data_IF_434049007316
#
_entry.id   IF_434049007316
#
_cell.length_a   1.000
_cell.length_b   1.000
_cell.length_c   1.000
_cell.angle_alpha   90.00
_cell.angle_beta   90.00
_cell.angle_gamma   90.00
#
_symmetry.space_group_name_H-M   'P 1'
#
loop_
_entity.id
_entity.type
_entity.pdbx_description
1 polymer ?
#
# COMPACT_ATOMS: atom_id res chain seq x y z
N UNK A 1 -3.09 2.67 -23.52
CA UNK A 1 -2.86 4.10 -22.38
C UNK A 1 -1.33 4.12 -22.34
N UNK A 2 -0.78 5.27 -22.30
CA UNK A 2 0.82 5.38 -22.72
C UNK A 2 1.48 5.54 -20.86
N UNK A 3 1.78 3.93 -20.44
CA UNK A 3 1.98 3.72 -18.69
C UNK A 3 3.50 3.60 -18.74
N UNK A 4 4.15 3.81 -17.70
CA UNK A 4 5.36 4.25 -17.25
C UNK A 4 5.47 3.09 -15.79
N UNK A 5 6.16 2.51 -15.05
CA UNK A 5 6.11 1.98 -14.07
C UNK A 5 7.47 2.65 -12.88
N UNK A 6 6.83 2.76 -11.90
CA UNK A 6 7.61 3.27 -10.64
C UNK A 6 7.83 2.11 -9.59
N UNK A 7 8.90 1.88 -9.88
CA UNK A 7 9.32 0.56 -8.41
C UNK A 7 10.41 1.24 -7.44
N UNK A 8 9.97 1.24 -6.34
CA UNK A 8 10.87 1.58 -5.16
C UNK A 8 11.54 0.74 -4.47
N UNK A 9 12.92 0.68 -4.84
CA UNK A 9 13.72 -0.45 -4.11
C UNK A 9 14.34 -0.10 -3.07
N UNK A 10 14.88 -0.95 -1.67
CA UNK A 10 15.36 -0.72 -0.42
C UNK A 10 15.96 -2.07 -0.67
N UNK A 11 17.35 -1.95 -0.27
CA UNK A 11 17.99 -3.08 -0.28
C UNK A 11 17.68 -4.20 -1.11
N UNK A 12 17.50 -3.76 -2.46
CA UNK A 12 16.89 -4.98 -2.61
C UNK A 12 17.43 -6.46 -3.17
N UNK A 13 18.84 -6.47 -2.67
CA UNK A 13 19.57 -8.04 -2.81
C UNK A 13 19.24 -8.61 -1.45
N UNK A 14 18.30 -8.05 -0.57
CA UNK A 14 17.88 -8.96 0.56
C UNK A 14 16.93 -9.84 0.27
N UNK A 15 16.36 -9.30 -0.80
CA UNK A 15 15.31 -10.30 -1.88
C UNK A 15 16.15 -11.52 -2.50
N UNK A 16 16.81 -11.16 -3.22
CA UNK A 16 17.78 -11.76 -3.96
C UNK A 16 17.74 -11.42 -5.53
N UNK A 17 18.74 -11.13 -6.23
CA UNK A 17 18.60 -10.59 -7.50
C UNK A 17 17.19 -11.49 -8.74
N UNK A 18 17.79 -12.42 -8.77
CA UNK A 18 17.31 -13.33 -10.23
C UNK A 18 15.48 -12.89 -9.20
N UNK A 19 15.02 -12.72 -8.34
CA UNK A 19 13.18 -12.78 -7.62
C UNK A 19 13.23 -11.13 -7.67
N UNK A 20 14.25 -10.52 -7.74
CA UNK A 20 13.43 -8.74 -7.70
C UNK A 20 13.59 -8.70 -9.45
N UNK A 21 14.17 -9.20 -10.43
CA UNK A 21 14.03 -9.33 -11.81
C UNK A 21 12.89 -9.68 -12.05
N UNK A 22 12.28 -11.15 -11.63
CA UNK A 22 11.40 -11.66 -12.03
C UNK A 22 10.34 -11.22 -11.55
N UNK A 23 9.97 -10.66 -10.34
CA UNK A 23 9.06 -9.52 -10.04
C UNK A 23 8.71 -7.94 -11.07
N UNK A 24 9.68 -8.04 -11.68
CA UNK A 24 9.52 -6.63 -12.14
C UNK A 24 9.21 -7.26 -14.00
N UNK A 25 9.52 -8.20 -14.41
CA UNK A 25 9.63 -8.87 -15.77
C UNK A 25 8.02 -9.44 -15.57
N UNK A 26 7.49 -9.69 -14.30
CA UNK A 26 6.31 -9.88 -14.71
C UNK A 26 4.78 -8.87 -14.91
N UNK A 27 5.23 -7.50 -15.03
CA UNK A 27 4.73 -6.53 -15.54
C UNK A 27 5.66 -5.66 -16.81
N UNK A 28 6.84 -5.84 -16.82
CA UNK A 28 7.20 -4.63 -17.55
C UNK A 28 7.10 -4.99 -19.21
N UNK A 29 6.09 -5.79 -19.43
CA UNK A 29 6.32 -5.68 -21.20
C UNK A 29 4.80 -4.76 -21.07
N UNK A 30 4.06 -4.67 -20.05
CA UNK A 30 2.66 -4.02 -20.14
C UNK A 30 3.59 -2.02 -20.09
N UNK A 31 4.48 -1.56 -19.78
CA UNK A 31 5.22 -0.79 -19.20
C UNK A 31 5.84 0.05 -20.68
N UNK A 32 5.77 1.09 -21.05
CA UNK A 32 6.44 1.75 -21.97
C UNK A 32 8.13 1.77 -21.42
N UNK A 33 8.38 2.42 -19.80
CA UNK A 33 9.72 2.26 -19.18
C UNK A 33 9.39 2.34 -17.66
N UNK A 34 10.63 1.75 -17.32
CA UNK A 34 10.09 1.54 -16.13
C UNK A 34 11.20 2.15 -15.27
N UNK A 35 10.78 2.92 -14.22
CA UNK A 35 11.49 4.06 -13.43
C UNK A 35 12.12 3.32 -11.75
N UNK A 36 13.37 3.04 -11.71
CA UNK A 36 13.72 2.38 -10.41
C UNK A 36 14.36 3.44 -9.70
N UNK A 37 13.46 3.84 -8.72
CA UNK A 37 14.09 4.30 -7.88
C UNK A 37 14.73 3.92 -6.59
N UNK A 38 15.72 4.06 -6.22
CA UNK A 38 16.45 3.15 -4.84
C UNK A 38 16.56 3.99 -4.06
N UNK A 39 15.96 3.82 -2.78
CA UNK A 39 16.37 4.30 -1.38
C UNK A 39 17.40 3.67 -0.74
N UNK A 40 17.90 2.58 -1.34
CA UNK A 40 19.04 1.96 -0.18
C UNK A 40 20.65 2.94 -0.25
N UNK A 41 20.97 3.10 0.92
CA UNK A 41 22.72 3.67 1.33
C UNK A 41 22.99 3.33 -0.10
N UNK A 42 23.20 1.99 -0.44
CA UNK A 42 24.15 1.34 -1.45
C UNK A 42 23.83 1.08 -2.88
N UNK A 43 24.73 1.81 -3.88
CA UNK A 43 23.48 1.86 -5.60
C UNK A 43 23.30 0.60 -6.01
N UNK A 44 22.52 0.43 -6.46
CA UNK A 44 22.05 -0.88 -7.10
C UNK A 44 22.14 -0.52 -8.84
N UNK A 45 22.29 0.57 -9.62
CA UNK A 45 22.76 0.74 -11.20
C UNK A 45 22.90 -0.72 -11.61
N UNK A 46 24.19 -1.46 -11.27
CA UNK A 46 24.11 -2.61 -12.19
C UNK A 46 23.06 -3.52 -12.33
N UNK A 47 22.71 -3.70 -11.05
CA UNK A 47 21.10 -4.73 -11.02
C UNK A 47 20.19 -3.92 -11.75
N UNK A 48 19.95 -3.07 -11.66
CA UNK A 48 18.46 -2.23 -12.37
C UNK A 48 19.12 -2.20 -14.16
N UNK A 49 20.48 -2.16 -14.43
CA UNK A 49 20.74 -2.45 -16.00
C UNK A 49 20.55 -3.82 -16.71
N UNK A 50 19.69 -4.79 -15.28
CA UNK A 50 19.54 -6.08 -16.18
C UNK A 50 18.10 -6.09 -16.35
N UNK A 51 17.26 -5.47 -16.11
CA UNK A 51 15.83 -4.78 -16.45
C UNK A 51 15.82 -4.30 -17.92
N UNK A 52 15.38 -4.51 -19.05
CA UNK A 52 15.12 -3.75 -19.83
C UNK A 52 14.11 -3.02 -19.69
N UNK A 53 14.09 -1.51 -20.41
CA UNK A 53 13.65 0.08 -20.37
C UNK A 53 14.13 0.07 -19.28
N UNK A 54 14.70 0.12 -18.53
CA UNK A 54 14.72 0.87 -16.84
C UNK A 54 15.57 2.06 -17.23
N UNK A 55 14.91 2.94 -16.20
CA UNK A 55 15.91 4.20 -15.67
C UNK A 55 15.94 4.09 -14.27
N UNK A 56 17.11 4.03 -13.92
CA UNK A 56 17.45 4.20 -12.93
C UNK A 56 18.10 5.43 -11.74
N UNK A 57 16.94 5.04 -10.64
CA UNK A 57 17.11 6.86 -10.11
C UNK A 57 17.87 6.54 -8.11
N UNK A 58 18.86 7.00 -8.15
CA UNK A 58 19.26 6.91 -6.46
C UNK A 58 18.97 7.88 -5.78
N UNK A 59 17.70 7.49 -4.78
CA UNK A 59 16.89 8.43 -3.74
C UNK A 59 17.77 8.81 -2.45
N UNK A 60 18.49 7.52 -2.34
CA UNK A 60 19.13 7.67 -0.86
C UNK A 60 17.82 7.85 0.33
N UNK A 61 17.01 7.35 0.01
CA UNK A 61 15.96 7.39 1.15
C UNK A 61 15.35 8.46 1.89
N UNK A 62 15.77 10.00 0.86
CA UNK A 62 15.15 11.25 0.74
C UNK A 62 13.05 11.00 0.98
N UNK A 63 13.25 11.27 1.65
CA UNK A 63 11.86 11.49 1.72
C UNK A 63 10.55 9.99 1.97
N UNK A 64 11.45 9.25 2.27
CA UNK A 64 10.87 7.37 2.24
C UNK A 64 10.40 7.19 1.51
N UNK A 65 9.68 6.30 1.38
CA UNK A 65 8.84 5.62 0.47
C UNK A 65 8.06 6.67 -0.66
N UNK A 66 7.40 7.58 0.15
CA UNK A 66 6.77 8.75 -0.91
C UNK A 66 7.80 9.53 -1.79
N UNK A 67 9.05 10.01 -0.95
CA UNK A 67 10.14 10.56 -1.72
C UNK A 67 10.40 10.08 -3.15
N UNK A 68 10.90 8.45 -2.66
CA UNK A 68 10.46 7.47 -4.32
C UNK A 68 10.00 7.36 -5.10
N UNK A 69 8.67 7.25 -4.91
CA UNK A 69 7.22 7.46 -5.38
C UNK A 69 7.04 9.01 -6.25
N UNK A 70 7.22 10.15 -5.62
CA UNK A 70 7.71 11.21 -6.36
C UNK A 70 9.02 11.61 -7.18
N UNK A 71 9.54 11.02 -6.82
CA UNK A 71 10.67 10.92 -7.89
C UNK A 71 10.79 9.88 -8.89
N UNK A 72 10.03 9.01 -8.78
CA UNK A 72 9.69 8.28 -10.16
C UNK A 72 8.30 8.68 -10.98
N UNK A 73 7.57 9.27 -10.66
CA UNK A 73 6.90 10.20 -10.97
C UNK A 73 6.57 11.29 -11.66
N UNK A 74 7.42 12.37 -11.20
CA UNK A 74 7.97 13.52 -11.44
C UNK A 74 8.57 13.26 -12.88
N UNK A 75 9.53 12.05 -12.57
CA UNK A 75 10.37 11.71 -14.04
C UNK A 75 9.54 11.14 -14.86
N UNK A 76 8.68 10.59 -15.15
CA UNK A 76 7.62 9.65 -15.83
C UNK A 76 6.94 10.97 -16.50
N UNK A 77 6.45 11.59 -15.86
CA UNK A 77 5.64 12.73 -15.98
C UNK A 77 6.78 13.91 -17.04
N UNK A 78 7.66 14.09 -16.44
CA UNK A 78 8.59 14.75 -17.42
C UNK A 78 8.50 14.05 -18.44
N UNK A 79 8.60 12.65 -18.47
CA UNK A 79 9.44 12.43 -19.89
C UNK A 79 8.18 11.96 -21.23
N UNK A 80 6.55 12.75 -20.39
CA UNK A 80 5.44 12.75 -21.56
C UNK A 80 4.62 11.44 -21.07
N UNK A 81 4.67 10.69 -19.62
CA UNK A 81 3.91 9.62 -19.73
C UNK A 81 2.64 10.05 -18.95
N UNK A 82 1.01 9.98 -19.34
CA UNK A 82 0.47 10.05 -18.82
C UNK A 82 -0.07 9.47 -17.46
N UNK A 83 0.21 8.25 -17.09
CA UNK A 83 -0.03 7.20 -16.24
C UNK A 83 1.09 6.94 -15.86
N UNK A 84 1.18 6.60 -14.40
CA UNK A 84 2.21 5.53 -13.67
C UNK A 84 1.82 4.72 -13.00
N UNK A 85 2.87 3.03 -12.90
CA UNK A 85 1.94 2.37 -12.04
C UNK A 85 2.56 2.58 -10.42
N UNK A 86 2.80 2.70 -9.42
CA UNK A 86 3.52 2.42 -8.47
C UNK A 86 3.45 0.76 -8.29
N UNK A 87 4.80 0.70 -7.94
CA UNK A 87 4.87 -0.85 -7.11
C UNK A 87 5.89 -0.94 -6.53
N UNK A 88 5.59 -2.36 -5.55
CA UNK A 88 6.92 -2.56 -4.32
C UNK A 88 7.75 -3.73 -5.23
N UNK A 89 8.73 -3.43 -4.69
CA UNK A 89 9.62 -5.01 -5.43
C UNK A 89 9.36 -6.00 -4.75
N UNK A 90 9.02 -6.32 -3.94
CA UNK A 90 8.44 -7.77 -3.42
C UNK A 90 6.92 -7.88 -4.07
N UNK A 91 6.28 -7.26 -5.25
CA UNK A 91 5.02 -7.75 -5.74
C UNK A 91 5.21 -8.29 -6.69
N UNK A 92 4.48 -8.81 -7.62
CA UNK A 92 4.69 -9.92 -8.47
C UNK A 92 3.21 -10.14 -9.14
N UNK A 93 3.15 -9.77 -10.39
CA UNK A 93 1.66 -10.64 -10.97
C UNK A 93 2.24 -11.74 -12.03
N UNK A 94 0.84 -12.55 -11.92
CA UNK A 94 0.43 -13.69 -12.25
C UNK A 94 0.23 -12.98 -14.43
N UNK A 95 0.56 -13.29 -15.14
CA UNK A 95 0.92 -13.06 -17.13
C UNK A 95 -1.06 -13.00 -16.96
N UNK A 96 -1.86 -13.93 -16.38
CA UNK A 96 -3.39 -13.31 -17.16
C UNK A 96 -4.11 -12.13 -16.30
N UNK A 97 -3.53 -12.02 -14.95
CA UNK A 97 -3.58 -11.07 -14.24
C UNK A 97 -3.23 -9.44 -14.66
N UNK A 98 -1.83 -9.17 -15.01
CA UNK A 98 -1.88 -8.37 -14.95
C UNK A 98 -2.52 -8.02 -17.04
N UNK A 99 -2.72 -8.67 -17.67
CA UNK A 99 -3.33 -8.80 -18.69
C UNK A 99 -4.00 -7.69 -18.86
N UNK A 100 -5.04 -8.59 -18.21
CA UNK A 100 -6.85 -8.25 -17.11
C UNK A 100 -6.60 -7.09 -16.68
N UNK A 101 -5.87 -6.93 -16.09
CA UNK A 101 -6.20 -5.51 -15.34
C UNK A 101 -6.04 -4.29 -16.16
N UNK A 102 -4.94 -4.05 -17.32
CA UNK A 102 -4.26 -3.21 -18.21
C UNK A 102 -5.66 -2.71 -18.80
N UNK A 103 -6.06 -3.95 -19.84
CA UNK A 103 -7.23 -3.77 -20.34
C UNK A 103 -8.64 -3.01 -19.41
N UNK A 104 -9.16 -3.64 -18.23
CA UNK A 104 -10.04 -2.86 -17.78
C UNK A 104 -9.59 -1.45 -17.13
N UNK A 105 -8.34 -1.40 -16.81
CA UNK A 105 -8.00 0.16 -16.92
C UNK A 105 -8.69 0.73 -17.92
N UNK A 106 -7.72 0.56 -19.03
CA UNK A 106 -7.74 1.03 -20.22
C UNK A 106 -9.79 1.49 -21.46
N UNK A 107 -10.11 0.34 -20.59
CA UNK A 107 -11.97 0.45 -21.07
C UNK A 107 -12.62 1.08 -20.35
N UNK A 108 -12.04 1.11 -18.93
CA UNK A 108 -12.53 2.17 -17.80
C UNK A 108 -12.23 3.86 -18.22
N UNK A 109 -11.20 4.31 -18.22
CA UNK A 109 -11.08 5.82 -18.49
C UNK A 109 -11.82 6.39 -19.26
N UNK A 110 -12.04 5.94 -20.73
CA UNK A 110 -13.11 6.83 -21.15
C UNK A 110 -13.99 7.05 -20.84
N UNK A 111 -14.89 6.23 -19.99
CA UNK A 111 -16.36 6.14 -19.21
C UNK A 111 -16.17 7.32 -18.20
N UNK A 112 -15.37 7.24 -17.18
CA UNK A 112 -15.12 8.36 -16.39
C UNK A 112 -13.98 9.41 -16.37
N UNK A 113 -14.37 10.51 -16.65
CA UNK A 113 -13.19 11.74 -16.00
C UNK A 113 -12.77 11.59 -14.86
N UNK A 114 -13.17 11.11 -13.96
CA UNK A 114 -13.02 11.88 -12.35
C UNK A 114 -12.37 10.47 -12.08
N UNK A 115 -11.93 9.47 -12.50
CA UNK A 115 -10.90 8.23 -12.75
C UNK A 115 -10.18 8.42 -12.89
N UNK A 116 -9.04 8.63 -12.07
CA UNK A 116 -7.95 8.74 -12.24
C UNK A 116 -6.74 7.93 -11.55
N UNK A 117 -7.55 7.16 -10.41
CA UNK A 117 -6.29 6.36 -9.99
C UNK A 117 -7.06 5.00 -9.57
N UNK A 118 -6.29 3.50 -10.15
CA UNK A 118 -7.05 2.06 -9.96
C UNK A 118 -6.10 1.23 -9.55
N UNK A 119 -6.65 0.32 -9.02
CA UNK A 119 -6.08 -0.80 -8.14
C UNK A 119 -6.66 -2.37 -8.01
N UNK A 120 -5.89 -3.41 -8.18
CA UNK A 120 -6.14 -4.04 -8.32
C UNK A 120 -6.67 -4.47 -6.67
N UNK A 121 -7.50 -5.95 -6.38
CA UNK A 121 -7.18 -7.02 -5.01
C UNK A 121 -5.85 -7.47 -4.68
N UNK A 122 -5.51 -6.94 -3.57
CA UNK A 122 -4.37 -7.69 -3.55
C UNK A 122 -4.36 -9.32 -2.68
N UNK A 123 -3.77 -10.19 -3.06
CA UNK A 123 -3.71 -11.96 -2.18
C UNK A 123 -2.30 -11.66 -1.98
N UNK A 124 -2.50 -11.80 -0.45
CA UNK A 124 -1.48 -11.75 -0.06
C UNK A 124 -0.65 -13.11 0.61
N UNK A 125 0.43 -13.99 -0.06
CA UNK A 125 1.02 -15.21 -0.39
C UNK A 125 1.61 -15.41 0.82
N UNK A 126 1.95 -15.01 2.13
CA UNK A 126 2.46 -15.30 3.19
C UNK A 126 1.48 -15.29 4.11
N UNK A 127 -0.14 -15.49 3.88
CA UNK A 127 -1.22 -15.37 4.86
C UNK A 127 -1.16 -16.73 5.50
N UNK A 128 -0.56 -17.19 6.72
CA UNK A 128 -0.70 -18.64 7.19
C UNK A 128 -2.10 -18.55 7.19
N UNK A 129 -3.02 -19.34 6.70
CA UNK A 129 -4.36 -19.48 7.82
C UNK A 129 -4.25 -20.15 8.91
N UNK A 130 -4.43 -19.84 9.90
CA UNK A 130 -4.30 -19.91 11.25
C UNK A 130 -5.60 -21.38 11.57
N UNK A 131 -5.23 -22.22 12.19
CA UNK A 131 -5.86 -23.63 12.59
C UNK A 131 -7.30 -22.89 13.17
N UNK A 132 -6.70 -22.48 14.06
CA UNK A 132 -8.00 -21.61 14.89
C UNK A 132 -9.28 -20.85 13.75
N UNK A 133 -8.46 -19.91 13.11
CA UNK A 133 -9.74 -19.11 12.28
C UNK A 133 -10.21 -20.72 10.90
N UNK A 134 -9.30 -21.45 10.34
CA UNK A 134 -10.07 -22.33 10.26
C UNK A 134 -11.81 -23.37 10.89
N UNK A 135 -10.52 -23.54 12.08
CA UNK A 135 -11.68 -24.43 13.33
C UNK A 135 -13.03 -23.50 13.07
N UNK A 136 -12.69 -22.11 13.82
CA UNK A 136 -14.03 -20.67 13.85
C UNK A 136 -14.50 -20.89 12.58
N UNK A 137 -14.08 -20.96 11.38
CA UNK A 137 -15.15 -20.89 10.08
C UNK A 137 -15.79 -22.01 9.56
N UNK A 138 -15.06 -22.98 10.00
CA UNK A 138 -15.77 -24.40 8.96
C UNK A 138 -16.54 -25.13 10.41
N UNK A 139 -16.39 -25.09 11.70
CA UNK A 139 -16.60 -26.02 12.78
C UNK A 139 -17.05 -24.80 13.76
N UNK A 140 -17.02 -23.62 14.22
CA UNK A 140 -17.97 -23.42 15.16
C UNK A 140 -19.08 -21.99 14.01
N UNK A 141 -18.71 -21.69 13.28
CA UNK A 141 -19.47 -20.72 12.33
C UNK A 141 -20.87 -21.64 11.67
N UNK A 142 -20.89 -22.97 11.36
CA UNK A 142 -22.22 -23.48 10.92
C UNK A 142 -23.04 -23.90 12.23
N UNK A 143 -22.25 -24.44 13.30
CA UNK A 143 -23.15 -24.73 14.74
C UNK A 143 -23.42 -23.32 15.13
N UNK A 144 -22.95 -22.55 15.10
CA UNK A 144 -23.30 -20.87 15.72
C UNK A 144 -24.34 -20.98 14.99
N UNK A 145 -25.01 -20.89 13.57
CA UNK A 145 -25.87 -20.77 12.15
C UNK A 145 -26.94 -21.47 13.08
N UNK A 146 -26.57 -22.80 13.11
CA UNK A 146 -27.33 -23.61 13.64
C UNK A 146 -28.15 -23.36 14.81
N UNK A 147 -27.99 -22.78 15.61
CA UNK A 147 -28.40 -22.80 17.06
C UNK A 147 -29.32 -21.45 16.76
N UNK A 148 -28.62 -20.54 16.33
CA UNK A 148 -29.04 -19.18 16.42
C UNK A 148 -29.86 -18.70 15.05
N UNK A 149 -30.19 -19.53 14.27
CA UNK A 149 -31.86 -19.42 13.32
C UNK A 149 -31.39 -17.89 12.09
N UNK A 150 -29.79 -17.80 12.37
CA UNK A 150 -30.43 -17.04 11.28
C UNK A 150 -29.37 -17.30 10.15
N UNK A 151 -30.59 -17.23 9.19
CA UNK A 151 -30.05 -17.15 7.54
C UNK A 151 -28.86 -16.65 7.61
N UNK A 152 -27.51 -17.61 6.81
CA UNK A 152 -26.52 -16.71 6.64
C UNK A 152 -26.97 -16.22 4.75
N UNK A 153 -26.55 -14.93 4.75
CA UNK A 153 -26.57 -14.61 3.28
C UNK A 153 -25.33 -14.16 2.66
N UNK A 154 -24.88 -15.38 1.61
CA UNK A 154 -23.97 -15.16 1.20
C UNK A 154 -23.69 -13.10 0.96
N UNK A 155 -22.13 -12.75 1.10
CA UNK A 155 -22.24 -11.76 0.89
C UNK A 155 -22.56 -11.42 -0.66
N UNK A 156 -23.29 -10.29 -0.98
CA UNK A 156 -23.20 -10.25 -2.57
C UNK A 156 -21.83 -10.40 -3.32
N UNK A 157 -21.53 -10.88 -4.44
CA UNK A 157 -20.55 -11.05 -5.15
C UNK A 157 -19.83 -9.77 -5.52
N UNK A 158 -18.63 -9.47 -5.14
CA UNK A 158 -18.20 -8.05 -5.43
C UNK A 158 -17.98 -7.77 -6.93
N UNK A 159 -18.92 -6.03 -7.30
CA UNK A 159 -18.94 -5.82 -8.46
C UNK A 159 -17.27 -5.73 -9.21
N UNK A 160 -17.51 -6.40 -10.11
CA UNK A 160 -16.11 -5.90 -11.04
C UNK A 160 -15.63 -5.02 -10.79
N UNK A 161 -15.92 -3.76 -10.64
CA UNK A 161 -14.96 -2.55 -10.42
C UNK A 161 -15.80 -1.67 -9.77
N UNK A 162 -15.59 -1.28 -8.59
CA UNK A 162 -15.90 -0.51 -7.35
C UNK A 162 -15.04 0.54 -7.14
N UNK A 163 -16.40 1.87 -7.28
CA UNK A 163 -15.73 3.07 -6.27
C UNK A 163 -15.19 2.95 -4.57
N UNK A 164 -13.87 3.18 -4.67
CA UNK A 164 -13.35 2.92 -2.96
C UNK A 164 -12.92 4.31 -2.77
N UNK A 165 -12.99 4.29 -1.34
CA UNK A 165 -12.25 5.34 -0.34
C UNK A 165 -10.48 5.12 -0.37
N UNK A 166 -10.33 3.84 -0.25
CA UNK A 166 -8.88 3.84 0.12
C UNK A 166 -8.36 2.45 -1.13
N UNK A 167 -6.68 2.64 -1.37
CA UNK A 167 -5.72 1.48 -1.99
C UNK A 167 -4.81 1.50 -1.73
N UNK A 168 -3.91 0.35 -1.61
CA UNK A 168 -2.71 0.66 -1.10
C UNK A 168 -1.87 0.91 -2.55
N UNK A 169 -0.21 1.23 -2.28
CA UNK A 169 0.11 2.10 -2.99
C UNK A 169 0.84 0.51 -4.35
N UNK A 170 0.68 -0.69 -4.31
CA UNK A 170 1.14 -1.44 -4.67
C UNK A 170 0.10 -1.74 -6.28
N UNK A 171 0.89 -1.44 -7.23
CA UNK A 171 -0.23 -1.69 -8.37
C UNK A 171 -1.38 -0.46 -8.59
N UNK A 172 -1.11 0.10 -8.23
CA UNK A 172 -1.75 1.63 -7.95
C UNK A 172 -1.32 2.27 -9.44
N UNK A 173 -2.15 2.49 -10.34
CA UNK A 173 -2.24 3.01 -11.58
C UNK A 173 -3.04 4.38 -11.39
N UNK A 174 -2.41 5.64 -11.39
CA UNK A 174 -2.16 6.86 -11.47
C UNK A 174 -2.17 8.27 -12.69
N UNK A 175 -2.99 8.67 -12.73
CA UNK A 175 -2.89 9.97 -13.60
C UNK A 175 -2.01 10.85 -12.87
N UNK A 176 -0.63 10.81 -14.01
CA UNK A 176 0.40 11.89 -13.66
C UNK A 176 0.06 13.22 -13.61
N UNK A 177 -0.51 13.91 -14.54
CA UNK A 177 -1.44 15.18 -14.28
C UNK A 177 -2.34 15.63 -12.85
N UNK A 178 -3.39 14.71 -12.55
CA UNK A 178 -3.54 14.74 -11.54
C UNK A 178 -3.42 13.99 -10.01
N UNK A 179 -2.22 13.56 -10.11
CA UNK A 179 -1.28 13.55 -8.83
C UNK A 179 0.03 14.41 -8.71
N UNK A 180 0.12 15.82 -9.59
CA UNK A 180 0.50 16.84 -9.50
C UNK A 180 -0.46 17.96 -8.88
N UNK A 181 -1.58 17.90 -9.56
CA UNK A 181 -2.62 18.40 -8.87
C UNK A 181 -3.11 18.35 -7.46
N UNK A 182 -2.75 17.36 -6.86
CA UNK A 182 -2.95 17.10 -5.83
C UNK A 182 -1.92 17.13 -4.88
N UNK A 183 -0.80 17.55 -5.56
CA UNK A 183 0.76 17.65 -4.91
C UNK A 183 0.93 16.29 -4.20
N UNK A 184 0.94 15.14 -5.17
CA UNK A 184 1.88 13.92 -5.23
C UNK A 184 1.63 12.95 -4.05
N UNK A 185 2.53 12.35 -3.33
CA UNK A 185 2.31 11.63 -2.11
C UNK A 185 3.56 12.90 -0.91
N UNK A 186 2.78 12.47 0.09
CA UNK A 186 3.71 14.17 1.46
C UNK A 186 4.76 12.90 1.55
N UNK A 187 5.84 13.66 1.14
CA UNK A 187 7.14 13.18 2.26
C UNK A 187 7.77 13.03 3.42
N UNK A 188 6.56 13.56 3.98
CA UNK A 188 6.48 14.37 5.63
C UNK A 188 6.40 12.66 6.45
N UNK A 189 5.15 12.03 5.45
CA UNK A 189 4.53 10.48 6.04
C UNK A 189 5.66 9.82 5.93
N UNK A 190 6.73 9.90 5.38
CA UNK A 190 7.87 8.74 5.10
C UNK A 190 7.11 7.29 4.40
N UNK A 191 6.80 6.80 5.65
CA UNK A 191 5.87 5.52 5.46
C UNK A 191 5.03 5.14 6.20
N UNK A 192 3.92 4.05 5.84
CA UNK A 192 3.11 4.31 6.49
C UNK A 192 1.97 5.25 6.21
N UNK A 193 0.49 4.63 5.75
CA UNK A 193 -0.33 5.94 5.38
C UNK A 193 0.04 6.80 4.52
N UNK A 194 1.04 6.68 3.65
CA UNK A 194 1.41 6.97 2.44
C UNK A 194 0.29 7.16 1.19
N UNK A 195 0.16 6.42 1.05
CA UNK A 195 -1.18 5.79 -0.07
C UNK A 195 -2.62 6.28 0.48
N UNK A 196 -2.52 6.19 1.45
CA UNK A 196 -3.87 6.92 2.25
C UNK A 196 -4.15 8.00 2.22
N UNK A 197 -3.16 8.87 2.71
CA UNK A 197 -2.93 10.80 2.33
C UNK A 197 -3.66 10.94 0.93
N UNK A 198 -2.88 9.90 0.34
CA UNK A 198 -2.77 10.43 -1.47
C UNK A 198 -4.57 10.20 -1.87
N UNK A 199 -4.78 8.80 -1.71
CA UNK A 199 -6.63 8.46 -1.81
C UNK A 199 -7.02 9.62 -0.82
N UNK A 200 -7.02 10.55 0.28
CA UNK A 200 -7.72 11.32 1.10
C UNK A 200 -8.16 12.28 -0.07
N UNK A 201 -6.27 13.21 -0.46
CA UNK A 201 -6.13 13.94 -1.45
C UNK A 201 -6.95 14.26 -2.65
N UNK A 202 -6.91 12.31 -3.47
CA UNK A 202 -7.97 12.34 -4.71
C UNK A 202 -9.41 12.85 -4.30
N UNK A 203 -9.66 12.28 -3.06
CA UNK A 203 -11.40 12.10 -2.58
C UNK A 203 -11.63 13.65 -2.48
N UNK A 204 -10.79 14.66 -1.47
CA UNK A 204 -11.27 15.59 -1.63
C UNK A 204 -11.05 16.67 -2.63
N UNK A 205 -9.94 16.39 -3.79
CA UNK A 205 -10.45 17.29 -4.68
C UNK A 205 -11.41 16.51 -6.19
N UNK A 206 -12.18 16.22 -5.64
CA UNK A 206 -13.83 15.26 -6.30
C UNK A 206 -13.17 13.84 -6.91
N UNK A 207 -12.46 13.81 -7.85
CA UNK A 207 -11.46 12.80 -8.32
C UNK A 207 -12.26 11.05 -7.66
N UNK A 208 -11.82 10.32 -8.56
CA UNK A 208 -12.49 9.07 -8.01
C UNK A 208 -11.57 7.64 -8.41
N UNK A 209 -11.24 6.82 -6.90
CA UNK A 209 -10.22 5.91 -6.87
C UNK A 209 -11.12 4.64 -7.46
N UNK A 210 -11.00 3.71 -8.01
CA UNK A 210 -11.39 2.62 -8.77
C UNK A 210 -10.33 1.46 -8.18
N UNK A 211 -11.22 0.23 -8.24
CA UNK A 211 -11.00 -0.97 -7.68
C UNK A 211 -11.46 -2.11 -8.43
N UNK A 212 -10.47 -2.50 -9.33
CA UNK A 212 -10.80 -3.36 -10.14
C UNK A 212 -10.34 -5.40 -9.50
N UNK A 213 -12.17 -5.34 -9.04
CA UNK A 213 -11.91 -6.34 -8.07
C UNK A 213 -11.78 -8.15 -8.92
N UNK A 214 -11.62 -8.27 -9.92
CA UNK A 214 -12.00 -9.16 -10.50
C UNK A 214 -10.13 -9.68 -10.97
N UNK A 215 -8.85 -8.42 -10.95
CA UNK A 215 -7.78 -9.08 -10.50
C UNK A 215 -7.17 -8.68 -9.45
N UNK A 216 -5.92 -9.49 -9.00
CA UNK A 216 -5.56 -9.43 -8.25
C UNK A 216 -3.63 -9.47 -8.14
N UNK A 217 -2.58 -8.86 -7.45
CA UNK A 217 -1.11 -8.55 -7.30
C UNK A 217 -1.31 -9.50 -6.22
N UNK A 218 -0.36 -10.27 -6.60
CA UNK A 218 0.37 -11.22 -4.90
C UNK A 218 1.48 -10.40 -4.25
N UNK A 219 1.22 -10.42 -3.15
CA UNK A 219 2.26 -9.51 -2.55
C UNK A 219 2.88 -10.16 -1.26
N UNK A 220 4.00 -10.15 -0.59
CA UNK A 220 4.33 -10.04 0.43
C UNK A 220 4.39 -9.44 1.78
N UNK A 221 3.02 -9.71 2.56
CA UNK A 221 3.15 -8.85 3.60
C UNK A 221 4.26 -8.88 4.73
N UNK A 222 4.91 -7.68 5.59
CA UNK A 222 5.92 -7.84 6.38
C UNK A 222 6.43 -9.07 6.85
N UNK A 223 6.95 -9.14 7.73
CA UNK A 223 7.99 -10.23 8.59
C UNK A 223 6.78 -11.36 9.67
N UNK A 224 5.46 -11.51 9.07
CA UNK A 224 4.71 -12.40 9.44
C UNK A 224 4.24 -12.52 10.51
N UNK A 225 3.29 -12.91 10.96
CA UNK A 225 2.02 -12.93 12.04
C UNK A 225 2.43 -13.27 13.23
N UNK A 226 2.81 -12.50 14.35
CA UNK A 226 2.87 -12.88 15.74
C UNK A 226 1.51 -13.57 16.26
N UNK A 227 1.61 -14.37 17.22
CA UNK A 227 0.95 -14.80 18.08
C UNK A 227 0.49 -14.33 19.14
N UNK A 228 -0.63 -13.67 20.04
CA UNK A 228 -1.05 -13.64 21.12
C UNK A 228 -1.64 -14.66 21.33
N UNK A 229 -1.85 -14.77 22.94
CA UNK A 229 -2.25 -15.87 23.72
C UNK A 229 -3.65 -15.39 23.95
N UNK A 230 -4.03 -14.05 23.57
CA UNK A 230 -5.70 -13.50 24.06
C UNK A 230 -6.03 -12.95 22.64
N UNK A 231 -5.04 -12.96 21.59
CA UNK A 231 -5.81 -12.01 20.23
C UNK A 231 -5.46 -12.52 18.80
N UNK A 232 -6.36 -12.53 17.65
CA UNK A 232 -5.59 -12.36 16.54
C UNK A 232 -4.62 -12.01 16.56
N UNK A 233 -4.14 -12.38 15.21
CA UNK A 233 -2.35 -12.25 14.75
C UNK A 233 -2.23 -11.12 14.43
N UNK A 234 -1.45 -10.32 15.32
CA UNK A 234 -0.97 -9.26 14.98
C UNK A 234 0.45 -8.76 14.49
N UNK A 235 0.46 -7.84 12.83
CA UNK A 235 1.86 -7.78 12.72
C UNK A 235 3.05 -7.14 13.37
N UNK A 236 4.08 -8.16 13.00
CA UNK A 236 4.92 -7.80 13.97
C UNK A 236 5.73 -6.46 13.20
N UNK A 237 5.36 -5.19 13.57
CA UNK A 237 6.13 -4.41 13.39
C UNK A 237 7.36 -3.96 14.11
N UNK A 238 8.49 -3.83 14.10
CA UNK A 238 9.82 -2.96 14.01
C UNK A 238 9.72 -1.32 14.97
N UNK A 239 9.95 -1.61 15.81
CA UNK A 239 10.06 0.25 16.72
C UNK A 239 10.04 1.22 15.48
N UNK A 240 10.54 0.90 14.55
CA UNK A 240 10.52 2.59 13.56
C UNK A 240 9.61 2.21 12.75
N UNK A 241 9.02 1.43 12.25
CA UNK A 241 7.19 1.08 11.61
C UNK A 241 6.39 1.48 12.78
N UNK A 242 6.50 1.20 13.73
CA UNK A 242 5.11 1.59 15.08
C UNK A 242 5.70 2.92 15.27
N UNK A 243 6.55 3.98 15.01
CA UNK A 243 6.14 4.94 15.39
C UNK A 243 5.54 6.27 14.13
N UNK A 244 6.09 5.06 12.88
CA UNK A 244 5.49 6.12 11.56
C UNK A 244 3.80 5.73 11.51
N UNK A 245 3.42 4.20 11.92
CA UNK A 245 2.10 4.16 12.21
C UNK A 245 1.59 5.10 13.09
N UNK A 246 1.29 5.24 13.97
CA UNK A 246 1.16 6.09 15.14
C UNK A 246 1.39 7.30 14.83
N UNK A 247 2.43 8.24 14.33
CA UNK A 247 2.75 9.17 14.41
C UNK A 247 1.47 9.97 12.83
N UNK A 248 1.43 9.22 11.58
CA UNK A 248 1.10 9.23 10.78
C UNK A 248 -0.69 9.47 10.86
N UNK A 249 -1.11 8.01 11.63
CA UNK A 249 -2.63 7.83 12.36
C UNK A 249 -3.17 9.11 13.06
N UNK A 250 -2.22 9.74 13.68
CA UNK A 250 -2.76 11.03 14.12
C UNK A 250 -2.32 12.48 13.36
N UNK A 251 -1.69 12.01 12.17
CA UNK A 251 -1.44 13.25 10.99
C UNK A 251 -2.87 13.41 10.52
N UNK A 252 -3.20 12.05 9.20
CA UNK A 252 -4.46 11.42 9.09
C UNK A 252 -5.47 11.94 9.86
N UNK A 253 -5.79 11.37 10.91
CA UNK A 253 -6.42 11.57 11.70
C UNK A 253 -7.35 13.87 11.74
N UNK A 254 -6.17 14.35 11.87
CA UNK A 254 -6.31 15.52 11.78
C UNK A 254 -6.72 16.24 10.31
N UNK A 255 -5.98 16.19 9.49
CA UNK A 255 -5.62 16.69 8.53
C UNK A 255 -7.26 16.24 7.53
N UNK A 256 -8.09 15.27 8.08
CA UNK A 256 -9.19 14.37 7.54
C UNK A 256 -10.28 14.00 8.35
N UNK A 257 -10.92 15.13 8.88
CA UNK A 257 -11.47 14.81 9.82
C UNK A 257 -12.30 13.46 9.76
N UNK A 258 -13.05 13.99 8.55
CA UNK A 258 -14.16 12.62 8.09
C UNK A 258 -14.08 11.21 7.99
N UNK A 259 -12.22 11.23 8.54
CA UNK A 259 -12.12 9.51 8.33
C UNK A 259 -11.69 9.97 10.56
N UNK A 260 -12.13 10.46 10.89
CA UNK A 260 -11.41 10.72 12.06
C UNK A 260 -11.76 8.90 13.23
N UNK A 261 -13.00 8.62 12.88
CA UNK A 261 -14.00 7.39 13.83
C UNK A 261 -12.32 6.23 13.26
N UNK A 262 -12.19 5.85 11.72
CA UNK A 262 -11.44 5.07 11.57
C UNK A 262 -10.06 5.36 12.19
N UNK A 263 -9.51 6.76 12.11
CA UNK A 263 -8.08 6.42 12.87
C UNK A 263 -8.01 6.20 14.53
N UNK A 264 -8.98 7.11 14.76
CA UNK A 264 -9.31 6.50 16.05
C UNK A 264 -9.39 5.40 16.69
N UNK A 265 -10.03 3.89 15.72
CA UNK A 265 -10.15 2.71 15.94
C UNK A 265 -8.70 2.11 15.48
N UNK A 266 -8.15 2.88 14.39
CA UNK A 266 -6.80 2.51 13.91
C UNK A 266 -5.64 2.70 15.63
N UNK A 267 -5.51 3.56 15.29
CA UNK A 267 -4.54 4.10 16.76
C UNK A 267 -4.66 3.25 17.92
N UNK A 268 -6.24 2.96 18.46
CA UNK A 268 -6.76 2.38 19.58
C UNK A 268 -6.57 0.73 19.10
N UNK A 269 -6.57 0.07 18.58
CA UNK A 269 -6.18 -1.24 18.10
C UNK A 269 -4.73 -1.41 17.45
N UNK A 270 -4.01 -0.60 17.34
CA UNK A 270 -2.57 -0.71 17.29
C UNK A 270 -1.75 0.01 18.87
N UNK A 271 -2.15 0.44 19.68
CA UNK A 271 -2.47 0.81 21.20
C UNK A 271 -2.38 -0.87 21.68
N UNK A 272 -3.77 -1.17 21.73
CA UNK A 272 -4.03 -2.38 22.33
C UNK A 272 -2.55 -3.45 22.40
N UNK A 273 -2.58 -3.44 20.81
CA UNK A 273 -1.61 -5.07 20.64
C UNK A 273 -0.62 -4.81 20.56
N UNK A 274 -0.13 -3.58 20.26
CA UNK A 274 1.39 -3.31 20.64
C UNK A 274 2.04 -2.40 22.20
N UNK A 275 1.30 -1.88 22.70
CA UNK A 275 1.43 -1.69 23.76
C UNK A 275 1.17 -2.14 24.91
N UNK A 276 -0.06 -2.62 24.79
CA UNK A 276 -0.89 -3.14 26.09
C UNK A 276 -0.27 -5.08 26.10
N UNK A 277 -0.34 -5.18 24.76
CA UNK A 277 -0.18 -6.99 24.69
C UNK A 277 1.11 -7.63 24.39
N UNK A 278 1.83 -6.74 24.33
CA UNK A 278 3.31 -6.63 24.30
C UNK A 278 4.38 -7.18 25.26
N UNK A 279 5.32 -7.90 25.05
CA UNK A 279 6.31 -7.85 25.90
C UNK A 279 7.31 -6.81 26.12
N UNK A 280 7.42 -6.07 25.16
CA UNK A 280 8.21 -4.76 24.92
C UNK A 280 7.17 -3.26 25.41
N UNK A 281 6.03 -3.34 26.25
CA UNK A 281 4.94 -2.69 26.90
C UNK A 281 6.15 -1.55 26.47
N UNK A 282 7.00 -1.51 27.76
CA UNK A 282 7.66 0.08 28.02
C UNK A 282 8.21 0.96 26.96
N UNK A 283 8.90 -0.37 25.97
CA UNK A 283 9.62 0.29 24.70
C UNK A 283 8.45 1.39 23.84
N UNK A 284 7.46 0.31 23.62
CA UNK A 284 6.04 0.54 22.52
C UNK A 284 5.60 1.62 23.27
N UNK A 285 5.66 1.50 24.23
CA UNK A 285 4.13 3.25 25.23
C UNK A 285 5.72 4.35 25.13
N UNK A 286 6.88 4.16 24.91
CA UNK A 286 7.87 5.58 24.55
C UNK A 286 7.73 5.81 23.41
N UNK A 287 7.66 4.96 22.03
CA UNK A 287 7.12 5.33 20.80
C UNK A 287 6.19 5.82 20.30
N UNK A 288 5.10 5.45 21.27
CA UNK A 288 4.29 6.10 20.82
C UNK A 288 3.28 7.51 21.38
N UNK A 289 4.18 7.40 23.12
CA UNK A 289 4.30 8.84 23.34
C UNK A 289 5.27 9.87 22.62
N UNK A 290 6.13 9.34 22.12
CA UNK A 290 7.10 10.25 21.01
C UNK A 290 6.28 10.23 19.74
N UNK A 291 5.71 9.55 19.24
CA UNK A 291 5.17 9.64 17.99
C UNK A 291 4.20 11.18 18.42
N UNK A 292 2.81 10.89 19.21
CA UNK A 292 2.20 11.99 19.81
C UNK A 292 2.82 13.26 19.88
N UNK A 293 3.86 12.96 20.55
CA UNK A 293 4.96 14.31 21.12
C UNK A 293 4.77 15.33 19.62
N UNK A 294 5.66 14.78 18.34
CA UNK A 294 6.13 14.70 16.87
C UNK A 294 4.56 15.40 16.69
N UNK A 295 3.64 14.86 16.72
CA UNK A 295 2.65 15.00 15.92
C UNK A 295 2.35 16.47 16.64
N UNK A 296 2.26 16.56 17.87
CA UNK A 296 1.64 17.60 18.31
C UNK A 296 2.36 18.86 17.84
N UNK A 297 4.02 19.10 17.81
CA UNK A 297 4.94 19.81 17.51
C UNK A 297 4.62 20.63 15.68
N UNK A 298 3.87 19.17 15.21
CA UNK A 298 3.66 19.51 13.80
C UNK A 298 2.71 19.99 13.16
N UNK A 299 1.16 19.98 14.36
CA UNK A 299 0.26 20.69 14.59
C UNK A 299 0.10 22.45 15.07
N UNK A 300 1.52 22.28 15.86
CA UNK A 300 1.30 24.20 16.61
C UNK A 300 2.80 24.50 15.76
N UNK A 301 3.18 24.17 14.34
CA UNK A 301 4.01 25.19 13.58
C UNK A 301 3.33 26.06 13.07
N UNK A 302 3.56 27.40 13.74
CA UNK A 302 3.23 28.65 13.27
C UNK A 302 3.12 29.11 11.52
#
# INVERSE_FOLDING_TARGET
MKLAAVVIWFNPLEIGEEKIIQNILSYSSYCEKIYIVDNSSDLHEELAKKIPNSIYISNKNVGGIAGGQNRGCEKALVDGFEWAMTMDQDSIFEPEQIKEYIRLVEEYIPTDEKAVSFGPDIKCINAKIHWTKWIRFNILSPIKRKILGKRWKPHPPKPNIELVERLIASSYIINLKKWKEVDGFDEFLFIDEVDHDFCHKIIKNKYAIIRVNQVYLNQNFGNGQKFSLFRKTTSNYNAFRLYYIFRNAFIERYGFPEYKTYYDKLIKTFYIDNCINSINFIKNLKIYIKARKDFNSYVNKP
#
